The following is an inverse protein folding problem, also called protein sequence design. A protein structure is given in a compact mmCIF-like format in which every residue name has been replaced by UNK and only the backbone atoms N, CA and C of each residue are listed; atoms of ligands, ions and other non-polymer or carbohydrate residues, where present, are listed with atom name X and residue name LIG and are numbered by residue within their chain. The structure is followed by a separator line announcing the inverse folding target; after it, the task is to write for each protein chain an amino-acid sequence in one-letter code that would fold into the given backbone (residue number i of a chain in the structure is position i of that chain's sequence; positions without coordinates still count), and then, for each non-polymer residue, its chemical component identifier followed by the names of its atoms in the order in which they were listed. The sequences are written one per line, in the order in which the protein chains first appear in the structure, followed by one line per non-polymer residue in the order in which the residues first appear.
data_IF_166781098522
#
_entry.id   IF_166781098522
#
_cell.length_a   1.000
_cell.length_b   1.000
_cell.length_c   1.000
_cell.angle_alpha   90.00
_cell.angle_beta   90.00
_cell.angle_gamma   90.00
#
_symmetry.space_group_name_H-M   'P 1'
#
loop_
_entity.id
_entity.type
_entity.pdbx_description
1 polymer ?
#
# COMPACT_ATOMS: atom_id res chain seq x y z
N UNK A 1 10.35 -12.98 -3.81
CA UNK A 1 8.95 -12.99 -2.92
C UNK A 1 7.89 -12.00 -3.15
N UNK A 2 6.76 -12.28 -3.64
CA UNK A 2 5.88 -11.22 -4.12
C UNK A 2 5.15 -10.47 -3.12
N UNK A 3 5.02 -9.06 -2.96
CA UNK A 3 4.24 -8.67 -1.54
C UNK A 3 3.18 -8.21 -2.61
N UNK A 4 1.83 -8.34 -1.76
CA UNK A 4 0.43 -7.90 -2.37
C UNK A 4 0.32 -6.92 -1.50
N UNK A 5 -0.71 -5.87 -2.22
CA UNK A 5 -0.81 -5.08 -0.80
C UNK A 5 -2.79 -4.64 -1.72
N UNK A 6 -3.66 -5.25 -0.34
CA UNK A 6 -4.57 -4.34 -0.92
C UNK A 6 -5.60 -3.67 0.04
N UNK A 7 -6.23 -2.49 -0.48
CA UNK A 7 -7.08 -1.67 0.12
C UNK A 7 -8.53 -1.15 0.43
N UNK A 8 -8.98 -0.95 1.03
CA UNK A 8 -10.46 -0.14 1.20
C UNK A 8 -10.56 0.67 1.97
N UNK A 9 -9.95 1.88 1.11
CA UNK A 9 -10.40 3.28 1.75
C UNK A 9 -11.50 4.37 1.18
N UNK A 10 -11.89 4.99 2.29
CA UNK A 10 -13.22 5.70 2.19
C UNK A 10 -12.76 6.83 0.81
N UNK A 11 -13.75 7.34 -0.05
CA UNK A 11 -13.45 7.67 -0.85
C UNK A 11 -14.68 8.97 -1.25
N UNK A 12 -15.67 8.92 -0.36
CA UNK A 12 -17.12 10.21 -0.28
C UNK A 12 -16.44 11.59 -0.48
N UNK A 13 -15.95 11.60 0.55
CA UNK A 13 -15.24 13.29 0.90
C UNK A 13 -13.99 13.40 0.51
N UNK A 14 -13.72 14.81 -0.01
CA UNK A 14 -12.43 15.10 -0.97
C UNK A 14 -11.05 15.19 -0.09
N UNK A 15 -11.46 15.22 1.51
CA UNK A 15 -10.15 14.79 2.17
C UNK A 15 -9.88 13.78 2.21
N UNK A 16 -10.72 12.46 2.00
CA UNK A 16 -10.66 10.91 2.03
C UNK A 16 -10.07 10.81 0.50
N UNK A 17 -10.38 11.56 -0.11
CA UNK A 17 -9.70 10.93 -1.74
C UNK A 17 -8.39 11.34 -2.26
N UNK A 18 -8.19 12.84 -1.38
CA UNK A 18 -6.39 12.87 -1.21
C UNK A 18 -5.76 12.08 -0.48
N UNK A 19 -6.26 11.50 0.41
CA UNK A 19 -5.75 10.43 1.60
C UNK A 19 -5.48 9.71 0.38
N UNK A 20 -6.75 8.75 0.22
CA UNK A 20 -6.64 7.73 -0.67
C UNK A 20 -5.58 7.69 -2.08
N UNK A 21 -5.78 8.95 -3.00
CA UNK A 21 -4.50 9.50 -3.95
C UNK A 21 -3.43 9.32 -3.24
N UNK A 22 -2.90 9.89 -2.12
CA UNK A 22 -1.69 10.04 -1.15
C UNK A 22 -1.35 8.65 -1.45
N UNK A 23 -1.92 7.77 -0.43
CA UNK A 23 -1.92 6.14 -0.04
C UNK A 23 -0.98 5.61 -1.31
N UNK A 24 -1.78 5.70 -2.74
CA UNK A 24 -1.53 5.27 -3.91
C UNK A 24 -0.42 5.35 -4.22
N UNK A 25 -0.29 6.53 -4.11
CA UNK A 25 1.03 7.39 -5.01
C UNK A 25 2.46 6.59 -4.02
N UNK A 26 2.39 6.64 -2.41
CA UNK A 26 3.37 6.26 -1.70
C UNK A 26 3.81 4.70 -2.10
N UNK A 27 2.98 3.78 -2.54
CA UNK A 27 2.94 2.58 -2.71
C UNK A 27 3.62 2.47 -4.18
N UNK A 28 3.37 3.64 -4.99
CA UNK A 28 4.25 4.05 -6.41
C UNK A 28 5.82 4.39 -5.92
N UNK A 29 5.33 5.47 -5.47
CA UNK A 29 7.32 5.75 -4.83
C UNK A 29 7.83 4.71 -4.07
N UNK A 30 7.25 3.71 -3.21
CA UNK A 30 7.91 2.15 -2.85
C UNK A 30 8.00 1.43 -4.34
N UNK A 31 8.19 1.36 -5.49
CA UNK A 31 8.20 0.66 -6.30
C UNK A 31 6.90 -0.70 -6.56
N UNK A 32 5.95 -0.29 -5.75
CA UNK A 32 4.68 -1.13 -5.91
C UNK A 32 4.40 -0.66 -7.45
N UNK A 33 3.60 -2.02 -8.26
CA UNK A 33 2.82 -1.90 -9.28
C UNK A 33 1.59 -2.25 -9.09
N UNK A 34 0.61 -1.64 -10.39
CA UNK A 34 -0.58 -1.99 -9.94
C UNK A 34 -1.31 -2.69 -10.52
N UNK A 35 -1.98 -3.83 -10.15
CA UNK A 35 -2.34 -5.07 -10.63
C UNK A 35 -3.79 -4.82 -11.00
N UNK A 36 -4.56 -4.33 -10.14
CA UNK A 36 -5.90 -4.05 -10.33
C UNK A 36 -6.18 -2.46 -9.41
N UNK A 37 -7.13 -2.08 -9.37
CA UNK A 37 -7.78 -1.51 -8.81
C UNK A 37 -8.04 -1.44 -6.68
N UNK A 38 -7.36 -0.75 -6.52
CA UNK A 38 -6.75 -1.39 -5.59
C UNK A 38 -5.96 -2.89 -4.56
N UNK A 39 -5.51 -2.63 -5.31
CA UNK A 39 -4.02 -4.13 -5.41
C UNK A 39 -2.90 -3.70 -6.43
N UNK A 40 -2.00 -3.98 -5.44
CA UNK A 40 -0.52 -3.49 -5.80
C UNK A 40 0.36 -3.86 -4.95
N UNK A 41 1.29 -4.49 -6.01
CA UNK A 41 2.59 -6.02 -5.96
C UNK A 41 3.54 -5.71 -6.27
N UNK A 42 4.55 -6.20 -5.62
CA UNK A 42 6.30 -5.85 -5.37
C UNK A 42 6.96 -7.08 -5.72
N UNK A 43 8.07 -7.42 -6.23
CA UNK A 43 8.34 -8.43 -6.16
C UNK A 43 9.89 -7.96 -5.45
N UNK A 44 10.05 -8.58 -4.26
CA UNK A 44 11.08 -8.81 -3.53
C UNK A 44 12.04 -10.16 -3.84
N UNK A 45 13.26 -9.39 -3.87
CA UNK A 45 14.60 -10.18 -3.93
C UNK A 45 15.21 -10.84 -2.83
N UNK A 46 14.98 -10.42 -1.75
CA UNK A 46 15.47 -11.33 0.34
C UNK A 46 14.36 -11.01 0.61
N UNK A 47 14.44 -11.46 1.85
CA UNK A 47 13.56 -11.21 3.13
C UNK A 47 14.22 -10.16 3.85
N UNK A 48 15.03 -9.31 3.81
CA UNK A 48 15.56 -8.36 4.16
C UNK A 48 14.53 -6.63 3.58
N UNK A 49 14.30 -7.04 2.20
CA UNK A 49 13.03 -5.96 1.73
C UNK A 49 12.21 -6.29 2.19
N UNK A 50 11.66 -7.34 2.56
CA UNK A 50 10.35 -8.04 2.67
C UNK A 50 9.77 -7.00 4.24
N UNK A 51 11.04 -7.07 5.56
CA UNK A 51 10.93 -7.06 6.72
C UNK A 51 10.62 -5.23 6.61
N UNK A 52 11.46 -4.58 5.68
CA UNK A 52 12.40 -3.22 5.68
C UNK A 52 10.41 -2.34 5.19
N UNK A 53 9.97 -3.23 4.08
CA UNK A 53 8.35 -2.79 3.39
C UNK A 53 7.37 -3.22 4.78
N UNK A 54 7.54 -4.27 5.41
CA UNK A 54 6.73 -4.01 6.42
C UNK A 54 6.71 -3.56 7.59
N UNK A 55 8.08 -2.33 7.97
CA UNK A 55 7.91 -1.73 8.64
C UNK A 55 7.55 -0.18 8.53
N UNK A 56 7.83 -0.14 6.94
CA UNK A 56 6.78 1.27 6.57
C UNK A 56 5.67 1.55 6.47
N UNK A 57 4.98 0.37 6.40
CA UNK A 57 3.77 0.52 6.22
C UNK A 57 2.60 0.59 7.49
N UNK A 58 3.42 0.26 8.68
CA UNK A 58 2.80 0.80 9.74
C UNK A 58 2.90 2.14 9.84
N UNK A 59 3.66 2.91 9.23
CA UNK A 59 3.52 4.18 9.43
C UNK A 59 2.43 4.77 8.76
N UNK A 60 1.94 4.25 8.00
CA UNK A 60 0.93 4.98 6.89
C UNK A 60 -0.42 4.57 7.13
N UNK A 61 -0.68 3.59 8.39
CA UNK A 61 -1.80 3.48 8.78
C UNK A 61 -2.71 4.73 9.27
N UNK A 62 -2.49 5.53 9.19
CA UNK A 62 -3.33 6.80 9.96
C UNK A 62 -4.75 7.42 9.24
N UNK A 63 -4.82 6.86 7.57
CA UNK A 63 -6.32 6.58 7.31
C UNK A 63 -7.27 5.58 8.15
N UNK A 64 -8.28 5.84 7.95
CA UNK A 64 -9.48 5.56 8.68
C UNK A 64 -10.09 3.90 7.44
N UNK A 65 -9.15 3.10 6.78
CA UNK A 65 -9.75 2.15 5.84
C UNK A 65 -9.11 1.48 6.20
N UNK A 66 -9.03 -0.07 5.80
CA UNK A 66 -9.05 -1.51 5.45
C UNK A 66 -7.61 -1.61 5.06
N UNK A 67 -6.35 -1.83 5.29
CA UNK A 67 -5.12 -2.64 4.65
C UNK A 67 -5.21 -3.83 5.03
N UNK A 68 -4.58 -4.53 3.87
CA UNK A 68 -4.11 -5.77 3.80
C UNK A 68 -3.48 -6.17 3.40
N UNK A 69 -2.26 -6.60 3.57
CA UNK A 69 -1.02 -7.41 3.23
C UNK A 69 -0.83 -8.70 3.32
N UNK A 70 -0.16 -9.44 1.96
CA UNK A 70 0.02 -10.71 1.60
C UNK A 70 1.63 -10.83 1.18
N UNK A 71 2.36 -11.82 1.83
CA UNK A 71 3.57 -12.35 1.08
C UNK A 71 3.88 -13.55 0.74
#
# INVERSE_FOLDING_TARGET
MWMVVMFDLPVVEKSERRAATGFRNALLDLGFEMSQFSVYMRFCTSQTQVDTLLLIHFQIWAISGRVHVEI
#
